data_IF_332685461376
#
_entry.id   IF_332685461376
#
_cell.length_a   1.000
_cell.length_b   1.000
_cell.length_c   1.000
_cell.angle_alpha   90.00
_cell.angle_beta   90.00
_cell.angle_gamma   90.00
#
_symmetry.space_group_name_H-M   'P 1'
#
loop_
_entity.id
_entity.type
_entity.pdbx_description
1 polymer ?
#
# COMPACT_ATOMS: atom_id res chain seq x y z
N UNK A 1 33.79 -18.76 0.03
CA UNK A 1 34.05 -19.91 0.57
C UNK A 1 33.59 -20.03 2.02
N UNK A 2 33.36 -20.90 2.34
CA UNK A 2 33.36 -20.96 4.05
C UNK A 2 34.55 -21.76 4.75
N UNK A 3 35.11 -20.58 5.44
CA UNK A 3 36.63 -20.93 6.33
C UNK A 3 36.53 -21.65 7.39
N UNK A 4 35.36 -21.04 8.20
CA UNK A 4 35.26 -21.36 9.36
C UNK A 4 34.08 -21.27 9.88
N UNK A 5 33.33 -22.29 11.40
CA UNK A 5 32.11 -22.01 12.10
C UNK A 5 32.77 -21.59 13.21
N UNK A 6 32.48 -20.85 13.98
CA UNK A 6 32.97 -20.65 15.59
C UNK A 6 31.46 -20.73 16.11
N UNK A 7 31.61 -20.20 17.75
CA UNK A 7 30.84 -19.92 18.63
C UNK A 7 31.31 -19.31 19.98
N UNK A 8 30.94 -18.53 20.53
CA UNK A 8 30.86 -17.66 21.45
C UNK A 8 31.11 -18.61 23.24
N UNK A 9 30.70 -19.68 23.05
CA UNK A 9 30.99 -20.83 24.18
C UNK A 9 31.98 -21.70 23.85
N UNK A 10 33.06 -22.02 24.82
CA UNK A 10 33.84 -23.10 24.87
C UNK A 10 33.68 -24.70 25.17
N UNK A 11 32.31 -24.74 24.91
CA UNK A 11 31.72 -25.81 24.57
C UNK A 11 31.16 -26.27 23.47
N UNK A 12 31.43 -25.49 22.46
CA UNK A 12 31.80 -25.63 20.80
C UNK A 12 32.82 -25.88 20.38
N UNK A 13 33.20 -26.96 19.65
CA UNK A 13 34.93 -26.50 19.06
C UNK A 13 34.19 -25.97 17.98
N UNK A 14 35.39 -25.10 17.21
CA UNK A 14 35.50 -24.15 16.08
C UNK A 14 35.66 -25.81 15.32
N UNK A 15 34.92 -25.23 13.79
CA UNK A 15 35.18 -25.84 12.43
C UNK A 15 35.91 -25.31 12.00
N UNK A 16 36.92 -25.97 10.84
CA UNK A 16 37.71 -25.25 10.40
C UNK A 16 37.59 -25.76 8.57
N UNK A 17 37.51 -25.14 7.61
CA UNK A 17 37.60 -25.81 6.34
C UNK A 17 38.50 -25.16 5.43
N UNK A 18 38.54 -26.45 4.43
CA UNK A 18 39.88 -25.90 3.74
C UNK A 18 39.49 -25.70 2.16
N UNK A 19 40.18 -25.31 1.21
CA UNK A 19 39.89 -25.37 0.09
C UNK A 19 39.38 -26.26 -0.48
N UNK A 20 38.42 -26.30 -1.60
CA UNK A 20 37.91 -27.85 -1.99
C UNK A 20 36.88 -28.72 -1.15
N UNK A 21 37.02 -29.75 -1.37
CA UNK A 21 35.96 -30.61 -0.96
C UNK A 21 36.18 -30.97 0.56
N UNK A 22 35.02 -30.50 1.50
CA UNK A 22 35.25 -30.73 2.68
C UNK A 22 34.27 -31.46 3.31
N UNK A 23 34.80 -32.85 3.82
CA UNK A 23 33.76 -33.93 4.35
C UNK A 23 33.82 -33.82 5.71
N UNK A 24 32.61 -33.68 6.49
CA UNK A 24 32.71 -34.36 7.90
C UNK A 24 31.68 -35.52 8.43
N UNK A 25 32.71 -36.44 8.75
CA UNK A 25 32.39 -37.51 9.40
C UNK A 25 32.44 -37.67 10.86
N UNK A 26 31.40 -38.39 11.10
CA UNK A 26 31.33 -38.89 12.45
C UNK A 26 31.80 -40.06 12.44
N UNK A 27 33.22 -40.13 13.63
CA UNK A 27 33.46 -41.53 13.61
C UNK A 27 33.61 -42.47 14.78
N UNK A 28 33.17 -43.60 14.69
CA UNK A 28 33.54 -44.20 15.72
C UNK A 28 34.49 -44.90 16.98
N UNK A 29 34.63 -44.28 17.72
CA UNK A 29 35.90 -44.58 18.42
C UNK A 29 35.32 -46.26 19.30
N UNK A 30 36.58 -46.89 19.53
CA UNK A 30 36.30 -48.30 19.90
C UNK A 30 35.71 -48.78 21.19
N UNK A 31 34.91 -47.94 21.34
CA UNK A 31 34.23 -48.13 22.84
C UNK A 31 32.98 -47.84 22.63
N UNK A 32 32.31 -47.67 21.72
CA UNK A 32 30.90 -47.49 20.73
C UNK A 32 30.23 -48.54 20.97
N UNK A 33 29.12 -48.96 21.01
CA UNK A 33 28.41 -49.81 21.67
C UNK A 33 27.48 -49.69 20.21
N UNK A 34 27.03 -51.08 19.53
CA UNK A 34 25.63 -51.06 18.30
C UNK A 34 24.31 -50.64 18.83
N UNK A 35 24.05 -50.62 20.06
CA UNK A 35 23.36 -49.45 20.65
C UNK A 35 23.00 -48.09 20.50
N UNK A 36 24.40 -47.19 20.28
CA UNK A 36 24.55 -46.15 20.15
C UNK A 36 24.25 -45.38 19.11
N UNK A 37 22.88 -44.94 19.33
CA UNK A 37 22.11 -44.19 18.12
C UNK A 37 23.25 -43.26 16.98
N UNK A 38 23.32 -42.88 15.62
CA UNK A 38 24.28 -42.28 14.73
C UNK A 38 23.47 -41.05 14.88
N UNK A 39 22.78 -40.93 15.80
CA UNK A 39 21.72 -39.25 14.97
C UNK A 39 21.87 -38.18 16.07
N UNK A 40 22.96 -38.21 16.90
CA UNK A 40 23.17 -37.29 17.73
C UNK A 40 24.74 -36.50 17.12
N UNK A 41 25.29 -36.63 16.74
CA UNK A 41 27.05 -36.31 16.64
C UNK A 41 27.04 -35.21 16.31
N UNK A 42 26.01 -33.91 15.98
CA UNK A 42 26.19 -32.45 15.72
C UNK A 42 26.19 -32.19 14.26
N UNK A 43 26.59 -33.57 13.20
CA UNK A 43 26.58 -33.04 11.36
C UNK A 43 25.54 -32.31 11.43
N UNK A 44 23.93 -32.71 11.33
CA UNK A 44 23.16 -31.66 11.05
C UNK A 44 22.83 -30.35 11.93
N UNK A 45 23.26 -30.25 12.59
CA UNK A 45 23.35 -29.09 13.52
C UNK A 45 24.24 -28.05 12.81
N UNK A 46 25.37 -28.46 12.92
CA UNK A 46 26.53 -27.66 12.05
C UNK A 46 25.77 -27.04 10.58
N UNK A 47 25.23 -27.65 9.69
CA UNK A 47 24.64 -27.06 8.81
C UNK A 47 23.69 -26.31 9.27
N UNK A 48 22.77 -26.66 10.16
CA UNK A 48 21.88 -25.27 11.03
C UNK A 48 22.43 -24.25 11.36
N UNK A 49 23.66 -24.58 11.47
CA UNK A 49 24.63 -22.81 12.25
C UNK A 49 24.45 -22.21 11.38
N UNK A 50 25.36 -22.97 10.14
CA UNK A 50 25.62 -22.20 8.80
C UNK A 50 24.45 -21.22 8.26
N UNK A 51 23.31 -22.24 7.35
CA UNK A 51 21.85 -22.04 7.05
C UNK A 51 21.66 -20.55 8.33
N UNK A 52 21.53 -21.11 9.89
CA UNK A 52 21.14 -19.58 10.56
C UNK A 52 22.16 -18.57 10.09
N UNK A 53 23.41 -18.35 10.63
CA UNK A 53 24.54 -17.41 10.18
C UNK A 53 23.92 -16.57 8.72
N UNK A 54 23.68 -17.80 7.54
CA UNK A 54 23.14 -16.92 6.52
C UNK A 54 21.63 -16.55 6.59
N UNK A 55 20.76 -16.57 7.12
CA UNK A 55 19.90 -15.57 7.72
C UNK A 55 18.78 -16.18 7.43
N UNK A 56 18.42 -17.82 7.75
CA UNK A 56 17.34 -18.61 7.73
C UNK A 56 16.41 -17.84 8.97
N UNK A 57 15.03 -18.31 8.84
CA UNK A 57 14.00 -17.61 9.81
C UNK A 57 14.43 -19.11 10.87
N UNK A 58 14.42 -17.89 12.05
CA UNK A 58 13.85 -18.68 13.85
C UNK A 58 13.14 -18.77 13.95
N UNK A 59 12.21 -19.65 13.54
CA UNK A 59 10.90 -20.27 13.75
C UNK A 59 10.97 -20.53 15.38
N UNK A 60 9.78 -20.76 15.94
CA UNK A 60 9.41 -22.25 17.44
C UNK A 60 10.25 -22.81 17.37
N UNK A 61 10.06 -23.95 16.54
CA UNK A 61 10.62 -25.15 16.23
C UNK A 61 11.36 -25.43 15.63
N UNK A 62 12.73 -24.03 15.39
CA UNK A 62 13.75 -24.49 14.77
C UNK A 62 14.96 -24.91 15.94
N UNK A 63 15.64 -26.08 15.69
CA UNK A 63 16.64 -26.95 15.98
C UNK A 63 17.65 -26.28 17.07
N UNK A 64 17.96 -24.63 17.07
CA UNK A 64 18.85 -24.00 17.86
C UNK A 64 18.18 -23.69 18.98
N UNK A 65 16.37 -23.20 18.71
CA UNK A 65 16.06 -22.56 19.82
C UNK A 65 15.46 -23.56 20.96
N UNK A 66 16.52 -24.09 21.60
CA UNK A 66 16.86 -25.07 22.89
C UNK A 66 17.27 -23.64 24.29
N UNK A 67 16.23 -24.34 25.22
CA UNK A 67 17.27 -23.55 25.91
C UNK A 67 18.32 -23.61 26.73
N UNK A 68 18.89 -24.52 26.28
CA UNK A 68 20.40 -24.80 26.84
C UNK A 68 21.33 -23.50 25.54
N UNK A 69 20.57 -23.33 24.80
CA UNK A 69 21.35 -22.41 23.70
C UNK A 69 21.03 -21.09 23.57
N UNK A 70 20.38 -20.85 24.80
CA UNK A 70 19.94 -19.12 24.66
C UNK A 70 20.66 -18.67 24.99
N UNK A 71 20.58 -17.40 24.11
CA UNK A 71 21.91 -16.51 23.88
C UNK A 71 23.14 -16.58 23.67
N UNK A 72 23.25 -17.85 22.98
CA UNK A 72 24.49 -18.18 22.22
C UNK A 72 24.48 -17.47 21.07
N UNK A 73 25.74 -16.90 20.42
CA UNK A 73 26.49 -16.44 19.44
C UNK A 73 27.09 -17.44 18.35
N UNK A 74 26.67 -17.80 17.06
CA UNK A 74 27.25 -18.55 16.38
C UNK A 74 28.07 -17.48 15.21
N UNK A 75 29.12 -18.02 15.02
CA UNK A 75 29.84 -16.81 14.16
C UNK A 75 30.42 -17.64 11.95
N UNK A 76 30.21 -17.22 11.62
CA UNK A 76 30.62 -17.92 10.41
C UNK A 76 31.59 -16.99 9.52
N UNK A 77 32.70 -17.69 8.93
CA UNK A 77 33.71 -16.75 8.64
C UNK A 77 33.90 -16.94 7.13
N UNK A 78 33.25 -16.39 6.07
CA UNK A 78 33.54 -16.61 4.85
C UNK A 78 34.17 -15.41 3.77
N UNK A 79 34.87 -15.59 2.47
CA UNK A 79 35.45 -15.23 1.64
C UNK A 79 34.22 -14.69 0.49
N UNK A 80 33.98 -13.81 0.42
CA UNK A 80 33.34 -13.76 -0.62
C UNK A 80 33.22 -12.58 -1.62
N UNK A 81 33.53 -12.83 -2.91
CA UNK A 81 34.12 -11.61 -3.80
C UNK A 81 35.63 -11.39 -3.21
N UNK A 82 36.39 -12.62 -2.84
CA UNK A 82 37.56 -12.37 -2.66
C UNK A 82 37.95 -11.40 -1.28
N UNK A 83 36.61 -10.98 -0.77
CA UNK A 83 36.55 -10.61 0.48
C UNK A 83 36.54 -11.04 1.68
N UNK A 84 37.52 -10.98 3.24
CA UNK A 84 36.94 -11.68 4.14
C UNK A 84 36.20 -11.08 4.53
N UNK A 85 35.24 -11.93 5.44
CA UNK A 85 33.72 -11.37 5.93
C UNK A 85 33.85 -12.31 7.49
N UNK A 86 33.65 -12.27 8.59
CA UNK A 86 32.98 -12.76 9.43
C UNK A 86 31.48 -12.62 9.64
N UNK A 87 30.35 -12.87 9.99
CA UNK A 87 28.94 -12.46 10.56
C UNK A 87 28.90 -13.64 11.50
N UNK A 88 28.14 -13.16 12.68
CA UNK A 88 27.80 -13.72 13.76
C UNK A 88 26.39 -12.88 14.04
N UNK A 89 25.26 -14.17 14.29
CA UNK A 89 24.12 -14.15 14.85
C UNK A 89 23.73 -14.72 16.00
N UNK A 90 23.03 -14.06 17.12
CA UNK A 90 22.69 -14.68 18.57
C UNK A 90 21.57 -15.29 18.68
N UNK A 91 21.25 -16.23 19.72
CA UNK A 91 19.93 -16.83 19.20
C UNK A 91 19.20 -16.19 20.14
N UNK A 92 19.01 -15.03 20.61
CA UNK A 92 18.54 -14.25 21.47
C UNK A 92 18.20 -12.95 20.70
N UNK A 93 18.71 -12.73 19.70
CA UNK A 93 18.86 -11.44 18.94
C UNK A 93 18.82 -11.82 17.76
N UNK A 94 18.20 -13.06 17.20
CA UNK A 94 18.19 -13.44 16.10
C UNK A 94 17.82 -12.54 14.45
N UNK A 95 17.32 -11.65 15.28
CA UNK A 95 16.80 -10.61 14.11
C UNK A 95 17.64 -10.12 13.24
N UNK A 96 19.32 -9.62 14.38
CA UNK A 96 20.35 -9.14 13.34
C UNK A 96 21.36 -10.32 13.10
N UNK A 97 22.17 -9.70 12.33
CA UNK A 97 23.68 -10.35 11.74
C UNK A 97 24.56 -9.13 12.14
N UNK A 98 25.65 -9.57 12.77
CA UNK A 98 26.47 -8.64 12.86
C UNK A 98 27.33 -9.09 12.18
N UNK A 99 28.43 -8.17 11.27
CA UNK A 99 29.51 -8.15 10.14
C UNK A 99 30.61 -7.58 10.63
N UNK A 100 31.77 -8.24 10.94
CA UNK A 100 32.93 -7.81 10.66
C UNK A 100 33.74 -8.20 9.31
N UNK A 101 35.03 -6.82 8.99
CA UNK A 101 35.61 -7.14 7.56
C UNK A 101 35.52 -6.34 6.69
N UNK A 102 35.96 -6.44 5.71
CA UNK A 102 35.71 -5.46 4.23
C UNK A 102 33.72 -6.03 3.68
N UNK A 103 33.06 -5.06 3.59
CA UNK A 103 32.20 -4.70 3.01
C UNK A 103 31.84 -3.78 2.22
N UNK A 104 32.96 -2.73 1.67
CA UNK A 104 32.90 -1.67 0.98
C UNK A 104 32.04 -1.69 0.22
N UNK A 105 32.02 -3.38 -0.72
CA UNK A 105 31.66 -3.52 -2.47
C UNK A 105 29.89 -3.79 -2.26
N UNK A 106 29.56 -3.97 -0.65
CA UNK A 106 28.07 -4.22 -0.64
C UNK A 106 26.61 -3.56 -1.06
N UNK A 107 25.89 -3.21 -1.26
CA UNK A 107 25.14 -2.64 -2.19
C UNK A 107 24.16 -2.01 -0.78
N UNK A 108 24.18 -2.98 0.12
CA UNK A 108 23.49 -2.49 1.79
C UNK A 108 24.86 -2.22 3.10
N UNK A 109 24.78 -1.13 3.07
CA UNK A 109 26.06 -0.90 4.31
C UNK A 109 25.15 -1.32 6.06
N UNK A 110 25.95 -2.17 6.49
CA UNK A 110 25.45 -1.88 8.14
C UNK A 110 25.78 -0.74 8.66
N UNK A 111 24.52 -1.01 9.98
CA UNK A 111 24.33 0.36 10.98
C UNK A 111 25.00 -0.22 11.72
N UNK A 112 25.62 0.99 13.08
CA UNK A 112 26.18 0.84 13.82
C UNK A 112 25.30 0.62 15.46
N UNK A 113 25.68 -0.21 16.62
CA UNK A 113 25.12 0.40 17.76
C UNK A 113 26.52 -0.23 18.46
N UNK A 114 26.10 0.26 20.03
CA UNK A 114 27.10 -0.15 20.98
C UNK A 114 27.29 -1.62 20.68
N UNK A 115 27.10 -2.66 20.43
CA UNK A 115 27.86 -3.93 20.00
C UNK A 115 28.30 -4.41 18.80
N UNK A 116 28.05 -3.23 17.57
CA UNK A 116 29.00 -3.76 16.60
C UNK A 116 28.23 -3.01 15.32
N UNK A 117 28.65 -3.18 14.27
CA UNK A 117 28.56 -3.29 13.18
C UNK A 117 27.27 -4.38 12.32
N UNK A 118 25.66 -4.15 12.16
CA UNK A 118 25.44 -5.23 12.15
C UNK A 118 24.06 -4.83 11.07
N UNK A 119 23.56 -5.49 10.40
CA UNK A 119 22.11 -5.84 9.73
C UNK A 119 20.70 -6.25 9.90
N UNK A 120 20.15 -6.44 9.40
CA UNK A 120 18.78 -6.64 9.52
C UNK A 120 18.74 -8.05 8.72
N UNK A 121 18.03 -9.23 9.19
CA UNK A 121 18.51 -10.62 8.75
C UNK A 121 17.71 -10.33 6.91
N UNK A 122 16.53 -9.21 6.83
CA UNK A 122 15.77 -9.09 5.62
C UNK A 122 17.01 -8.54 4.23
N UNK A 123 17.67 -7.14 4.85
CA UNK A 123 19.13 -6.77 4.73
C UNK A 123 20.26 -7.79 3.97
N UNK A 124 20.36 -8.48 5.12
CA UNK A 124 21.39 -9.84 4.89
C UNK A 124 21.12 -10.28 3.91
N UNK A 125 19.44 -11.23 3.76
CA UNK A 125 19.20 -11.81 2.67
C UNK A 125 19.59 -10.93 1.36
N UNK A 126 19.18 -10.34 0.95
CA UNK A 126 19.18 -8.89 -0.36
C UNK A 126 20.66 -9.30 -0.79
N UNK A 127 21.85 -8.63 0.36
CA UNK A 127 23.00 -8.62 -0.27
C UNK A 127 23.27 -10.36 -0.26
N UNK A 128 23.45 -10.89 0.24
CA UNK A 128 23.50 -12.55 0.05
C UNK A 128 22.84 -12.89 -1.39
N UNK A 129 21.76 -12.30 -1.83
CA UNK A 129 21.37 -12.47 -2.98
C UNK A 129 21.92 -12.22 -4.39
N UNK A 130 22.15 -10.75 -4.04
CA UNK A 130 23.16 -9.85 -5.19
C UNK A 130 24.48 -10.68 -5.33
N UNK A 131 25.42 -11.00 -3.97
CA UNK A 131 26.70 -11.13 -3.80
C UNK A 131 26.67 -12.55 -4.44
N UNK A 132 25.72 -13.64 -3.92
CA UNK A 132 26.00 -15.24 -4.04
C UNK A 132 25.08 -15.81 -5.78
N UNK A 133 24.29 -14.72 -6.04
CA UNK A 133 23.61 -15.53 -7.15
C UNK A 133 22.99 -14.16 -8.27
N UNK A 134 23.34 -13.13 -7.99
CA UNK A 134 23.32 -12.19 -8.88
C UNK A 134 21.91 -11.53 -8.97
N UNK A 135 21.38 -11.41 -7.65
CA UNK A 135 19.86 -10.89 -8.15
C UNK A 135 19.87 -9.52 -7.30
N UNK A 136 19.58 -8.68 -8.52
CA UNK A 136 19.69 -7.22 -9.01
C UNK A 136 18.57 -7.15 -7.84
N UNK A 137 18.45 -5.66 -7.70
CA UNK A 137 16.95 -4.83 -6.80
C UNK A 137 15.82 -5.22 -8.18
N UNK A 138 16.48 -5.05 -9.08
CA UNK A 138 15.06 -5.19 -10.48
C UNK A 138 14.43 -6.77 -10.49
N UNK A 139 15.28 -7.82 -10.08
CA UNK A 139 14.46 -8.84 -10.39
C UNK A 139 14.17 -8.96 -8.98
N UNK A 140 13.99 -8.74 -7.70
CA UNK A 140 13.64 -8.97 -6.54
C UNK A 140 12.55 -8.38 -6.14
N UNK A 141 12.75 -7.45 -7.26
CA UNK A 141 10.78 -6.16 -6.98
C UNK A 141 9.70 -7.11 -7.92
N UNK A 142 10.21 -7.97 -8.84
CA UNK A 142 9.20 -8.82 -9.54
C UNK A 142 8.30 -9.65 -8.81
N UNK A 143 7.18 -9.79 -8.95
CA UNK A 143 6.63 -10.97 -8.44
C UNK A 143 6.85 -12.61 -8.95
N UNK A 144 6.59 -13.26 -7.96
CA UNK A 144 7.37 -14.51 -8.24
C UNK A 144 8.50 -14.55 -8.38
N UNK A 145 9.74 -13.61 -7.96
CA UNK A 145 11.17 -13.72 -8.67
C UNK A 145 11.82 -14.85 -7.88
N UNK A 146 13.26 -14.95 -8.12
CA UNK A 146 13.90 -16.06 -7.15
C UNK A 146 14.46 -15.02 -6.29
N UNK A 147 14.27 -15.54 -4.90
CA UNK A 147 15.17 -14.96 -3.75
C UNK A 147 16.43 -15.82 -2.82
N UNK A 148 17.08 -15.02 -2.77
CA UNK A 148 18.38 -15.69 -2.12
C UNK A 148 18.17 -17.12 -1.22
N UNK A 149 16.77 -16.78 -0.18
CA UNK A 149 16.39 -17.94 0.89
C UNK A 149 16.06 -19.23 -0.06
N UNK A 150 15.48 -19.16 -0.84
CA UNK A 150 14.54 -19.85 -1.97
C UNK A 150 15.69 -21.55 -2.83
N UNK A 151 16.77 -19.85 -3.32
CA UNK A 151 18.20 -20.48 -4.33
C UNK A 151 18.69 -21.11 -2.92
N UNK A 152 19.32 -20.66 -2.33
CA UNK A 152 20.29 -21.39 -1.18
C UNK A 152 20.07 -22.35 -0.53
N UNK A 153 18.32 -22.99 -0.20
CA UNK A 153 17.89 -24.10 -0.16
C UNK A 153 18.30 -25.23 -0.95
N UNK A 154 18.58 -24.96 -2.21
CA UNK A 154 19.01 -25.79 -3.13
C UNK A 154 20.40 -26.25 -2.62
N UNK A 155 20.96 -25.81 -2.26
CA UNK A 155 22.81 -25.84 -1.70
C UNK A 155 22.94 -26.37 -0.62
N UNK A 156 21.85 -26.16 0.67
CA UNK A 156 21.49 -26.26 1.96
C UNK A 156 20.71 -27.49 1.98
N UNK A 157 21.02 -28.74 1.82
CA UNK A 157 19.87 -29.71 1.81
C UNK A 157 20.00 -30.55 3.08
N UNK A 158 19.15 -30.06 4.25
CA UNK A 158 18.77 -30.63 5.29
C UNK A 158 17.77 -31.12 5.73
N UNK A 159 16.36 -31.21 4.69
CA UNK A 159 15.45 -31.65 5.72
C UNK A 159 14.60 -32.94 4.52
N UNK A 160 14.66 -33.92 5.00
CA UNK A 160 13.78 -35.25 4.14
C UNK A 160 13.22 -35.23 3.02
N UNK A 161 12.65 -34.62 3.02
CA UNK A 161 11.75 -34.09 1.65
C UNK A 161 12.92 -33.63 0.48
N UNK A 162 13.58 -32.84 0.89
CA UNK A 162 15.12 -32.07 -0.08
C UNK A 162 15.73 -33.16 -0.78
N UNK A 163 15.53 -34.09 -0.40
CA UNK A 163 16.45 -34.89 -0.97
C UNK A 163 15.34 -36.08 -1.83
N UNK A 164 14.12 -35.98 -2.06
CA UNK A 164 13.15 -36.88 -2.28
C UNK A 164 13.58 -37.09 -4.02
N UNK A 165 14.15 -35.65 -4.75
CA UNK A 165 14.23 -34.78 -5.85
C UNK A 165 15.16 -34.15 -6.13
N UNK A 166 16.27 -34.00 -7.06
CA UNK A 166 16.49 -33.20 -7.73
C UNK A 166 16.24 -31.29 -7.51
N UNK A 167 14.89 -31.76 -8.13
CA UNK A 167 14.74 -29.82 -8.05
C UNK A 167 13.45 -29.55 -7.07
N UNK A 168 13.87 -29.74 -5.48
CA UNK A 168 12.59 -29.62 -4.85
C UNK A 168 13.50 -29.39 -3.90
N UNK A 169 13.45 -28.25 -2.68
CA UNK A 169 13.78 -27.88 -1.19
C UNK A 169 13.06 -28.69 -0.43
N UNK A 170 11.77 -28.65 -0.37
CA UNK A 170 10.52 -29.97 0.42
C UNK A 170 9.66 -30.55 -0.15
N UNK A 171 8.67 -31.45 0.10
CA UNK A 171 7.67 -31.89 -0.43
C UNK A 171 7.00 -31.40 -0.57
N UNK A 172 6.38 -29.92 0.13
CA UNK A 172 5.27 -29.24 -0.19
C UNK A 172 5.50 -27.75 -0.93
N UNK A 173 6.20 -28.10 -1.75
CA UNK A 173 6.92 -26.86 -2.45
C UNK A 173 5.87 -26.40 -3.48
N UNK A 174 5.77 -25.33 -3.97
CA UNK A 174 4.68 -24.88 -4.74
C UNK A 174 5.27 -25.35 -6.05
N UNK A 175 4.62 -25.49 -6.98
CA UNK A 175 5.03 -25.61 -8.54
C UNK A 175 5.99 -24.51 -9.11
N UNK A 176 5.07 -23.30 -8.92
CA UNK A 176 5.97 -21.92 -9.80
C UNK A 176 7.33 -21.60 -8.68
N UNK A 177 7.44 -22.01 -7.39
CA UNK A 177 8.50 -21.48 -6.33
C UNK A 177 9.90 -22.53 -7.30
N UNK A 178 9.40 -23.91 -7.43
CA UNK A 178 10.05 -24.88 -7.91
C UNK A 178 10.74 -24.48 -9.79
N UNK A 179 9.63 -24.26 -10.63
CA UNK A 179 9.86 -23.97 -11.86
C UNK A 179 10.96 -22.18 -11.95
N UNK A 180 10.43 -21.70 -10.58
CA UNK A 180 11.22 -20.28 -10.71
C UNK A 180 12.66 -20.27 -10.34
N UNK A 181 13.16 -20.91 -9.54
CA UNK A 181 14.26 -20.83 -8.48
C UNK A 181 14.93 -22.33 -9.68
N UNK A 182 14.67 -23.51 -10.46
CA UNK A 182 15.71 -24.07 -11.21
C UNK A 182 15.66 -23.43 -12.47
N UNK A 183 14.83 -22.98 -12.94
CA UNK A 183 15.29 -22.00 -14.10
C UNK A 183 16.32 -21.33 -13.84
N UNK A 184 16.40 -20.35 -12.68
CA UNK A 184 17.65 -19.32 -12.45
C UNK A 184 18.73 -20.10 -11.97
N UNK A 185 18.63 -21.30 -11.44
CA UNK A 185 19.67 -22.11 -10.98
C UNK A 185 20.75 -22.52 -12.12
N UNK A 186 19.45 -22.47 -13.45
CA UNK A 186 20.10 -23.59 -14.63
C UNK A 186 20.51 -22.47 -15.55
N UNK A 187 20.45 -21.32 -15.56
CA UNK A 187 20.74 -19.93 -16.21
C UNK A 187 19.56 -19.95 -17.47
N UNK A 188 18.45 -20.87 -17.30
CA UNK A 188 17.12 -20.09 -18.09
C UNK A 188 16.58 -19.32 -17.46
N UNK A 189 15.51 -18.72 -18.88
CA UNK A 189 14.37 -17.65 -18.68
C UNK A 189 13.44 -18.20 -17.70
N UNK A 190 13.23 -17.63 -16.45
CA UNK A 190 12.80 -17.68 -15.06
C UNK A 190 11.50 -17.11 -15.27
N UNK A 191 11.45 -15.78 -16.26
CA UNK A 191 10.37 -14.82 -16.22
C UNK A 191 9.44 -15.27 -16.77
N UNK A 192 9.40 -16.50 -17.34
CA UNK A 192 8.10 -16.89 -18.20
C UNK A 192 7.26 -18.02 -17.11
N UNK A 193 8.13 -18.43 -16.03
CA UNK A 193 7.50 -19.66 -14.72
C UNK A 193 6.70 -18.46 -13.93
N UNK A 194 7.35 -17.45 -14.07
CA UNK A 194 6.54 -16.01 -13.30
C UNK A 194 5.43 -15.62 -13.63
N UNK A 195 5.34 -15.02 -15.02
CA UNK A 195 4.26 -14.76 -15.77
C UNK A 195 3.18 -15.60 -15.76
N UNK A 196 4.03 -17.03 -15.67
CA UNK A 196 2.50 -18.17 -15.87
C UNK A 196 1.82 -18.26 -14.59
N UNK A 197 2.82 -17.90 -13.76
CA UNK A 197 2.13 -18.36 -12.24
C UNK A 197 0.89 -16.71 -12.30
N UNK A 198 1.64 -15.41 -12.58
CA UNK A 198 0.79 -14.32 -12.47
C UNK A 198 -0.71 -14.37 -13.26
N UNK A 199 -0.43 -15.09 -14.39
CA UNK A 199 -1.73 -15.78 -15.17
C UNK A 199 -3.01 -16.58 -14.46
N UNK A 200 -2.30 -17.44 -14.05
CA UNK A 200 -3.08 -18.55 -13.13
C UNK A 200 -3.59 -17.91 -11.87
N UNK A 201 -3.32 -16.85 -10.76
CA UNK A 201 -4.17 -16.24 -10.03
C UNK A 201 -4.91 -15.50 -10.70
N UNK A 202 -4.29 -14.33 -11.69
CA UNK A 202 -5.73 -13.82 -12.22
C UNK A 202 -6.72 -14.13 -12.80
N UNK A 203 -6.55 -15.94 -13.31
CA UNK A 203 -7.74 -17.20 -13.82
C UNK A 203 -8.59 -17.32 -12.73
N UNK A 204 -7.88 -18.03 -11.47
CA UNK A 204 -8.16 -17.95 -10.01
C UNK A 204 -8.96 -16.77 -9.57
N UNK A 205 -8.48 -15.48 -9.42
CA UNK A 205 -9.66 -14.81 -9.39
C UNK A 205 -10.83 -14.45 -9.92
N UNK A 206 -10.90 -14.28 -11.24
CA UNK A 206 -11.90 -14.26 -12.19
C UNK A 206 -12.69 -15.45 -12.33
N UNK A 207 -12.05 -16.76 -11.74
CA UNK A 207 -13.03 -17.77 -11.39
C UNK A 207 -13.82 -17.87 -10.14
N UNK A 208 -13.30 -17.23 -9.03
CA UNK A 208 -14.02 -16.76 -7.66
C UNK A 208 -15.24 -15.90 -7.87
N UNK A 209 -14.63 -14.70 -8.89
CA UNK A 209 -15.59 -13.76 -9.59
C UNK A 209 -17.13 -14.16 -10.38
N UNK A 210 -17.10 -14.94 -11.03
CA UNK A 210 -17.42 -15.64 -11.40
C UNK A 210 -18.50 -16.70 -10.70
N UNK A 211 -17.96 -17.61 -9.56
CA UNK A 211 -18.71 -18.05 -8.84
C UNK A 211 -19.12 -17.05 -7.64
N UNK A 212 -18.66 -16.02 -7.35
CA UNK A 212 -19.63 -15.05 -6.50
C UNK A 212 -20.66 -13.96 -7.62
N UNK A 213 -20.78 -13.89 -8.66
CA UNK A 213 -21.41 -13.53 -9.60
C UNK A 213 -22.99 -14.50 -10.04
N UNK A 214 -22.45 -15.76 -9.84
CA UNK A 214 -24.11 -16.76 -10.09
C UNK A 214 -24.27 -17.31 -8.64
N UNK A 215 -23.72 -17.01 -7.72
CA UNK A 215 -24.45 -16.84 -6.07
C UNK A 215 -25.00 -15.67 -5.54
N UNK A 216 -25.10 -14.72 -6.42
CA UNK A 216 -25.85 -13.69 -6.27
C UNK A 216 -25.32 -12.77 -5.26
N UNK A 217 -24.03 -12.66 -4.72
CA UNK A 217 -23.12 -12.20 -4.08
C UNK A 217 -22.73 -10.82 -4.24
N UNK A 218 -22.63 -10.56 -5.64
CA UNK A 218 -22.31 -9.33 -6.50
C UNK A 218 -23.46 -8.64 -7.03
N UNK A 219 -24.72 -8.82 -6.77
CA UNK A 219 -25.64 -8.34 -7.35
C UNK A 219 -26.13 -6.70 -6.58
N UNK A 220 -25.84 -6.30 -6.09
CA UNK A 220 -25.66 -4.74 -5.54
C UNK A 220 -23.93 -4.19 -6.24
N UNK A 221 -23.44 -4.30 -6.29
CA UNK A 221 -22.17 -3.68 -7.31
C UNK A 221 -22.41 -4.19 -8.80
N UNK A 222 -21.97 -5.44 -8.71
CA UNK A 222 -21.83 -5.97 -10.52
C UNK A 222 -23.57 -6.58 -10.39
N UNK A 223 -24.28 -6.63 -11.69
CA UNK A 223 -25.44 -6.64 -11.85
C UNK A 223 -25.42 -8.50 -12.10
N UNK A 224 -26.55 -8.88 -11.91
CA UNK A 224 -26.74 -10.38 -12.39
C UNK A 224 -25.87 -10.86 -13.53
N UNK A 225 -26.00 -12.08 -13.48
CA UNK A 225 -24.41 -12.29 -14.80
C UNK A 225 -25.66 -12.58 -15.65
N UNK A 226 -27.15 -13.32 -15.71
CA UNK A 226 -27.90 -12.86 -16.89
C UNK A 226 -28.08 -11.45 -17.42
N UNK A 227 -28.31 -10.54 -16.56
CA UNK A 227 -28.65 -9.01 -16.50
C UNK A 227 -26.88 -8.15 -17.27
N UNK A 228 -25.60 -8.72 -16.78
CA UNK A 228 -24.63 -8.52 -17.90
C UNK A 228 -24.15 -9.17 -18.76
N UNK A 229 -24.91 -10.66 -19.29
CA UNK A 229 -25.18 -11.27 -20.74
C UNK A 229 -26.65 -10.67 -21.31
N UNK A 230 -27.34 -10.17 -20.96
CA UNK A 230 -28.25 -9.20 -21.69
C UNK A 230 -27.75 -7.95 -21.92
N UNK A 231 -27.03 -7.41 -21.18
CA UNK A 231 -26.18 -6.08 -21.48
C UNK A 231 -25.61 -6.19 -22.49
N UNK A 232 -24.55 -7.37 -22.66
CA UNK A 232 -23.50 -7.54 -23.60
C UNK A 232 -24.50 -7.44 -24.65
N UNK A 233 -25.59 -8.40 -24.94
CA UNK A 233 -25.88 -8.59 -25.92
C UNK A 233 -26.87 -7.32 -26.59
N UNK A 234 -27.20 -6.83 -26.11
CA UNK A 234 -27.93 -5.21 -26.00
C UNK A 234 -26.90 -4.07 -26.70
N UNK A 235 -25.85 -3.78 -26.12
CA UNK A 235 -24.09 -3.20 -26.01
C UNK A 235 -24.05 -3.77 -27.97
N UNK A 236 -23.95 -5.34 -28.43
CA UNK A 236 -23.60 -5.72 -29.65
C UNK A 236 -24.17 -4.94 -31.08
N UNK A 237 -26.00 -4.85 -30.23
CA UNK A 237 -26.90 -4.97 -31.11
C UNK A 237 -26.43 -3.61 -31.37
N UNK A 238 -26.53 -2.60 -30.55
CA UNK A 238 -25.98 -0.85 -31.04
C UNK A 238 -25.11 -0.68 -31.56
N UNK A 239 -23.45 -1.21 -31.47
CA UNK A 239 -22.64 -1.65 -32.09
C UNK A 239 -23.11 -2.06 -33.59
N UNK A 240 -23.66 -2.95 -34.01
CA UNK A 240 -23.73 -3.15 -35.21
C UNK A 240 -25.08 -2.04 -35.55
N UNK A 241 -25.73 -1.86 -35.36
CA UNK A 241 -26.53 -0.62 -35.69
C UNK A 241 -25.70 0.38 -35.82
N UNK A 242 -25.16 0.85 -35.14
CA UNK A 242 -23.69 1.93 -35.56
C UNK A 242 -22.82 1.69 -36.85
N UNK A 243 -22.63 0.88 -36.85
CA UNK A 243 -21.68 0.57 -38.13
C UNK A 243 -22.67 0.71 -39.16
N UNK A 244 -23.88 0.00 -39.01
CA UNK A 244 -25.04 0.17 -40.16
C UNK A 244 -25.33 1.78 -40.95
N UNK A 245 -25.57 2.63 -39.72
CA UNK A 245 -25.63 3.97 -39.82
C UNK A 245 -24.39 4.78 -40.42
N UNK A 246 -23.32 4.13 -39.84
CA UNK A 246 -22.01 4.69 -40.10
C UNK A 246 -22.40 4.46 -41.86
N UNK A 247 -21.99 3.32 -41.92
CA UNK A 247 -22.28 2.50 -43.16
C UNK A 247 -23.14 3.13 -44.72
N UNK A 248 -24.45 3.93 -44.15
CA UNK A 248 -25.63 4.39 -44.37
C UNK A 248 -25.27 6.10 -44.60
N UNK A 249 -24.79 6.59 -44.00
CA UNK A 249 -24.53 8.29 -43.62
C UNK A 249 -25.65 8.59 -42.94
N UNK A 250 -26.80 7.89 -42.92
CA UNK A 250 -28.06 8.53 -41.96
C UNK A 250 -27.85 8.77 -40.61
N UNK A 251 -27.29 10.10 -40.36
CA UNK A 251 -27.02 10.36 -38.66
C UNK A 251 -28.04 11.20 -38.28
N UNK A 252 -29.28 10.86 -38.84
CA UNK A 252 -30.94 11.85 -38.25
C UNK A 252 -31.01 11.43 -36.79
N UNK A 253 -30.89 10.35 -36.20
CA UNK A 253 -31.63 10.43 -34.67
C UNK A 253 -30.71 10.70 -33.92
N UNK A 254 -29.07 11.03 -34.10
CA UNK A 254 -27.96 11.63 -33.27
C UNK A 254 -28.19 12.92 -33.04
N UNK A 255 -28.73 13.66 -33.82
CA UNK A 255 -29.26 15.24 -33.23
C UNK A 255 -30.57 15.38 -32.72
N UNK A 256 -31.03 14.34 -32.46
CA UNK A 256 -32.31 14.84 -31.44
C UNK A 256 -31.63 14.20 -30.08
N UNK A 257 -30.85 13.29 -29.99
CA UNK A 257 -29.95 13.32 -29.19
C UNK A 257 -29.50 14.31 -28.21
N UNK A 258 -28.42 14.72 -29.16
CA UNK A 258 -27.95 16.07 -28.94
C UNK A 258 -28.56 17.44 -28.31
N UNK A 259 -29.65 17.27 -29.03
CA UNK A 259 -30.70 18.53 -28.66
C UNK A 259 -31.25 18.06 -27.21
N UNK A 260 -31.65 16.70 -27.42
CA UNK A 260 -31.99 16.31 -25.57
C UNK A 260 -31.09 17.04 -24.74
N UNK A 261 -29.72 16.36 -25.18
CA UNK A 261 -28.54 16.93 -23.82
C UNK A 261 -28.60 18.27 -23.62
N UNK A 262 -28.64 18.95 -25.08
CA UNK A 262 -28.52 20.73 -24.82
C UNK A 262 -29.52 20.99 -24.02
N UNK A 263 -30.75 20.50 -23.87
CA UNK A 263 -31.43 20.96 -23.16
C UNK A 263 -31.60 21.08 -22.19
N UNK A 264 -31.09 19.62 -21.69
CA UNK A 264 -30.64 19.41 -20.14
C UNK A 264 -29.71 20.30 -19.63
N UNK A 265 -28.86 20.29 -19.99
CA UNK A 265 -27.64 20.90 -19.46
C UNK A 265 -28.46 22.97 -19.58
N UNK A 266 -29.50 22.98 -20.40
CA UNK A 266 -29.71 24.41 -20.36
C UNK A 266 -30.80 24.38 -18.69
N UNK A 267 -31.85 23.30 -18.19
CA UNK A 267 -32.10 23.40 -17.11
C UNK A 267 -31.92 23.20 -15.78
N UNK A 268 -30.63 22.71 -16.09
CA UNK A 268 -29.11 22.18 -14.83
C UNK A 268 -28.81 23.97 -14.49
N UNK A 269 -28.11 24.06 -16.06
CA UNK A 269 -27.74 25.99 -15.97
C UNK A 269 -28.98 26.73 -15.04
N UNK A 270 -30.19 26.55 -15.28
CA UNK A 270 -31.11 27.42 -14.83
C UNK A 270 -31.03 27.12 -13.43
N UNK A 271 -31.58 25.89 -12.61
CA UNK A 271 -31.58 25.13 -11.17
C UNK A 271 -30.29 26.02 -10.71
N UNK A 272 -29.19 25.87 -11.22
CA UNK A 272 -27.65 26.40 -10.35
C UNK A 272 -27.98 27.88 -10.43
N UNK A 273 -28.40 28.56 -11.41
CA UNK A 273 -28.58 30.03 -11.57
C UNK A 273 -29.27 30.75 -10.55
N UNK A 274 -30.69 30.01 -10.56
CA UNK A 274 -31.61 30.70 -9.61
C UNK A 274 -31.55 30.09 -8.19
N UNK A 275 -30.30 29.30 -7.20
CA UNK A 275 -29.89 28.68 -6.18
C UNK A 275 -28.98 29.74 -5.97
N UNK A 276 -28.09 30.37 -7.16
CA UNK A 276 -27.38 31.25 -6.37
C UNK A 276 -27.83 32.29 -6.38
N UNK A 277 -28.76 33.05 -7.56
CA UNK A 277 -29.55 34.37 -6.79
C UNK A 277 -29.71 34.19 -5.41
N UNK A 278 -30.46 33.37 -4.87
CA UNK A 278 -31.13 33.01 -3.39
C UNK A 278 -30.09 33.32 -2.47
N UNK A 279 -28.86 32.26 -3.14
CA UNK A 279 -27.85 32.05 -1.78
C UNK A 279 -26.86 33.97 -2.23
N UNK A 280 -26.92 34.55 -3.12
CA UNK A 280 -26.46 36.43 -3.15
C UNK A 280 -27.55 37.07 -2.10
N UNK A 281 -28.61 36.97 -2.56
CA UNK A 281 -29.70 37.46 -1.86
C UNK A 281 -29.43 37.38 -0.39
N UNK A 282 -29.15 36.13 0.20
CA UNK A 282 -29.10 35.67 1.70
C UNK A 282 -27.77 36.51 2.05
N UNK A 283 -26.69 35.75 0.79
CA UNK A 283 -25.31 36.83 1.55
C UNK A 283 -25.47 38.39 1.67
N UNK A 284 -25.89 39.34 1.09
CA UNK A 284 -26.46 40.74 1.42
C UNK A 284 -26.90 41.08 2.64
N UNK A 285 -28.05 40.32 3.03
CA UNK A 285 -28.93 40.18 4.08
C UNK A 285 -28.29 39.75 5.48
N UNK A 286 -27.18 38.91 5.60
CA UNK A 286 -26.06 38.69 6.43
C UNK A 286 -25.11 39.47 6.49
N UNK A 287 -24.69 40.46 5.42
CA UNK A 287 -23.90 41.34 5.50
C UNK A 287 -24.15 42.54 5.76
N UNK A 288 -25.54 43.19 5.19
CA UNK A 288 -26.30 44.04 6.28
C UNK A 288 -26.25 43.78 8.02
N UNK A 289 -26.85 42.85 8.34
CA UNK A 289 -27.34 42.57 9.53
C UNK A 289 -25.69 42.58 9.90
N UNK A 290 -24.71 42.61 9.85
CA UNK A 290 -23.18 42.44 10.63
C UNK A 290 -23.03 43.78 10.87
N UNK A 291 -23.84 44.78 9.86
CA UNK A 291 -23.42 46.00 9.75
C UNK A 291 -24.16 47.00 10.88
N UNK A 292 -25.14 46.49 10.39
CA UNK A 292 -26.11 47.69 11.74
C UNK A 292 -26.27 47.09 13.00
N UNK A 293 -25.25 46.05 13.59
CA UNK A 293 -25.03 45.82 15.18
C UNK A 293 -24.05 47.08 15.55
N UNK A 294 -25.20 47.97 15.83
CA UNK A 294 -23.98 49.34 16.92
C UNK A 294 -23.93 48.78 18.44
N UNK A 295 -23.05 48.90 18.98
CA UNK A 295 -22.48 48.17 20.27
C UNK A 295 -23.66 49.59 21.05
N UNK A 296 -24.77 49.33 21.87
CA UNK A 296 -25.59 50.00 23.27
C UNK A 296 -24.75 50.40 24.05
N UNK A 297 -24.20 51.77 24.12
CA UNK A 297 -23.28 52.00 24.62
C UNK A 297 -23.79 52.47 26.13
N UNK A 298 -22.76 51.87 27.23
CA UNK A 298 -23.53 51.54 28.67
C UNK A 298 -23.87 53.13 29.16
N UNK A 299 -23.00 53.46 28.47
CA UNK A 299 -22.88 55.42 29.06
C UNK A 299 -24.71 55.72 28.67
N UNK A 300 -25.14 55.65 27.62
CA UNK A 300 -26.41 55.98 27.30
C UNK A 300 -27.60 55.21 28.17
N UNK A 301 -27.31 53.83 28.43
CA UNK A 301 -28.31 53.24 29.72
C UNK A 301 -27.75 54.24 30.83
N UNK A 302 -26.95 54.24 31.30
CA UNK A 302 -27.01 55.21 32.85
C UNK A 302 -27.29 56.72 32.59
N UNK A 303 -26.46 57.29 31.81
CA UNK A 303 -26.94 58.70 31.37
C UNK A 303 -29.11 58.54 31.45
N UNK A 304 -29.50 57.84 30.87
CA UNK A 304 -31.11 58.25 31.49
C UNK A 304 -31.51 57.65 32.52
N UNK A 305 -30.91 57.10 32.86
CA UNK A 305 -31.82 56.28 34.29
C UNK A 305 -30.97 57.89 35.92
N UNK A 306 -29.61 57.93 35.38
CA UNK A 306 -29.73 59.49 36.10
C UNK A 306 -30.27 60.35 36.10
N UNK A 307 -31.03 60.62 34.51
CA UNK A 307 -31.96 61.49 34.62
C UNK A 307 -33.00 61.44 35.38
N UNK A 308 -33.65 60.43 35.33
CA UNK A 308 -34.70 60.01 36.17
C UNK A 308 -34.59 60.01 37.76
N UNK A 309 -33.28 60.36 38.43
CA UNK A 309 -33.25 60.89 39.85
C UNK A 309 -33.22 59.56 40.29
N UNK A 310 -32.96 58.43 40.17
CA UNK A 310 -32.47 57.55 40.83
C UNK A 310 -30.97 56.80 41.27
N UNK A 311 -30.83 57.26 42.49
CA UNK A 311 -29.06 56.73 42.68
C UNK A 311 -29.08 55.19 42.59
N UNK A 312 -28.03 54.49 42.26
CA UNK A 312 -27.89 52.59 41.99
C UNK A 312 -27.18 52.71 42.97
N UNK A 313 -27.72 51.91 43.83
CA UNK A 313 -26.77 50.99 44.76
C UNK A 313 -25.69 49.98 44.43
N UNK A 314 -24.45 49.99 44.52
CA UNK A 314 -23.37 49.68 44.16
C UNK A 314 -23.73 48.00 43.35
N UNK A 315 -24.64 47.28 44.14
CA UNK A 315 -25.23 46.17 43.88
C UNK A 315 -26.27 45.88 42.45
N UNK A 316 -26.72 46.53 42.47
CA UNK A 316 -27.55 47.01 41.04
C UNK A 316 -26.13 47.41 39.69
N UNK A 317 -25.24 47.87 40.05
CA UNK A 317 -24.29 48.26 38.85
C UNK A 317 -23.68 46.92 38.70
N UNK A 318 -23.50 46.43 39.25
CA UNK A 318 -22.76 45.20 39.33
C UNK A 318 -23.59 44.11 38.23
N UNK A 319 -25.33 43.89 38.53
CA UNK A 319 -25.91 43.60 37.70
C UNK A 319 -26.16 43.83 36.73
N UNK A 320 -26.11 45.23 36.38
CA UNK A 320 -26.51 46.29 35.06
C UNK A 320 -25.29 45.50 33.99
N UNK A 321 -23.98 45.69 34.76
CA UNK A 321 -22.16 45.03 34.01
C UNK A 321 -22.50 43.63 33.89
N UNK A 322 -22.81 42.48 34.38
CA UNK A 322 -23.13 41.21 33.94
C UNK A 322 -24.25 41.17 32.89
N UNK A 323 -25.32 41.82 33.07
CA UNK A 323 -26.37 42.13 32.07
C UNK A 323 -25.45 42.74 30.82
N UNK A 324 -24.68 43.38 30.66
CA UNK A 324 -24.04 44.27 29.30
C UNK A 324 -22.88 42.85 28.64
N UNK A 325 -22.31 42.16 29.92
CA UNK A 325 -21.68 41.50 29.30
C UNK A 325 -21.91 39.95 28.95
N UNK A 326 -23.10 39.63 29.11
CA UNK A 326 -23.55 38.42 28.97
C UNK A 326 -24.19 39.22 27.02
N UNK A 327 -24.70 40.73 27.04
CA UNK A 327 -25.49 41.44 26.11
C UNK A 327 -24.35 40.99 24.63
N UNK A 328 -22.66 41.69 25.43
CA UNK A 328 -21.64 41.85 24.53
C UNK A 328 -21.17 40.19 24.21
N UNK A 329 -21.69 39.16 25.09
CA UNK A 329 -21.22 37.78 24.53
C UNK A 329 -22.35 37.37 23.65
N UNK A 330 -23.18 37.58 23.88
CA UNK A 330 -24.45 37.02 22.86
C UNK A 330 -24.35 38.24 21.34
N UNK A 331 -24.00 39.31 21.27
CA UNK A 331 -23.62 40.14 19.89
C UNK A 331 -22.11 39.38 19.76
N UNK A 332 -21.06 38.88 20.72
CA UNK A 332 -19.84 38.32 19.75
C UNK A 332 -20.30 37.11 19.04
N UNK A 333 -21.04 36.24 19.44
CA UNK A 333 -21.26 35.01 19.20
C UNK A 333 -22.69 34.76 17.58
N UNK A 334 -22.95 35.50 17.92
CA UNK A 334 -24.11 36.30 16.59
C UNK A 334 -23.28 36.61 15.24
N UNK A 335 -22.02 37.38 16.02
CA UNK A 335 -21.17 38.22 14.60
C UNK A 335 -20.28 37.04 14.32
N UNK A 336 -19.76 35.91 15.14
CA UNK A 336 -19.07 35.27 14.82
C UNK A 336 -19.93 33.57 14.15
N UNK A 337 -21.02 33.75 13.98
CA UNK A 337 -21.80 32.74 13.33
C UNK A 337 -22.46 33.55 12.53
N UNK A 338 -22.32 35.03 11.80
CA UNK A 338 -22.70 34.75 10.82
C UNK A 338 -21.88 35.29 10.23
N UNK A 339 -20.24 35.59 10.30
CA UNK A 339 -19.14 35.33 9.68
C UNK A 339 -18.85 33.94 8.91
N UNK A 340 -19.18 32.95 10.36
CA UNK A 340 -19.16 31.80 9.35
C UNK A 340 -20.21 31.61 8.27
N UNK A 341 -21.45 31.90 8.27
CA UNK A 341 -22.30 31.58 7.13
C UNK A 341 -22.03 32.57 6.32
N UNK A 342 -21.34 34.10 5.96
CA UNK A 342 -20.84 34.74 5.22
C UNK A 342 -20.06 33.34 4.30
N UNK A 343 -18.82 33.38 5.23
CA UNK A 343 -17.63 32.24 4.29
C UNK A 343 -18.43 31.30 3.68
N UNK A 344 -19.24 30.65 4.44
CA UNK A 344 -20.02 29.66 3.56
C UNK A 344 -20.82 29.91 2.04
N UNK A 345 -21.49 30.61 1.99
CA UNK A 345 -22.13 31.33 0.95
C UNK A 345 -21.61 31.89 0.23
N UNK A 346 -20.25 32.78 0.60
CA UNK A 346 -19.46 33.01 -0.50
C UNK A 346 -18.41 31.79 -1.56
N UNK A 347 -18.24 30.62 -0.65
CA UNK A 347 -17.47 29.63 -1.35
C UNK A 347 -18.31 28.66 -2.25
N UNK A 348 -19.60 28.67 -1.74
CA UNK A 348 -21.17 28.14 -2.41
C UNK A 348 -20.89 28.07 -3.96
N UNK A 349 -21.25 30.26 -3.63
CA UNK A 349 -21.34 30.93 -5.04
C UNK A 349 -20.01 31.15 -5.73
N UNK A 350 -19.12 30.58 -5.31
CA UNK A 350 -17.87 30.60 -6.28
C UNK A 350 -17.91 29.21 -6.98
N UNK A 351 -18.11 28.33 -6.48
CA UNK A 351 -18.32 26.65 -6.48
C UNK A 351 -19.41 26.74 -8.11
N UNK A 352 -20.60 27.25 -7.79
CA UNK A 352 -21.22 27.22 -8.13
C UNK A 352 -21.64 28.55 -9.66
N UNK A 353 -20.62 29.46 -9.85
CA UNK A 353 -20.18 30.03 -10.31
C UNK A 353 -19.14 28.87 -11.56
N UNK A 354 -18.18 28.21 -11.10
CA UNK A 354 -17.90 27.87 -12.04
C UNK A 354 -18.51 26.25 -12.71
N UNK A 355 -19.51 25.72 -12.02
CA UNK A 355 -19.82 25.08 -12.30
C UNK A 355 -21.17 25.16 -13.39
N UNK A 356 -21.70 26.64 -13.66
CA UNK A 356 -21.75 27.18 -14.59
C UNK A 356 -21.38 27.27 -15.72
N UNK A 357 -20.48 28.06 -15.79
CA UNK A 357 -19.35 27.93 -16.07
C UNK A 357 -18.86 26.28 -17.71
N UNK A 358 -18.62 25.27 -16.88
CA UNK A 358 -18.06 24.45 -17.39
C UNK A 358 -19.73 23.52 -18.15
N UNK A 359 -20.42 24.01 -17.67
CA UNK A 359 -21.85 23.35 -18.34
C UNK A 359 -22.18 24.39 -19.30
N UNK A 360 -21.85 25.39 -19.14
CA UNK A 360 -22.53 26.52 -20.59
C UNK A 360 -21.27 26.44 -21.52
N UNK A 361 -19.74 25.76 -21.43
CA UNK A 361 -18.91 25.43 -22.26
C UNK A 361 -19.71 23.90 -23.01
N UNK A 362 -19.35 23.46 -21.85
CA UNK A 362 -20.04 21.98 -23.06
C UNK A 362 -21.50 22.46 -23.52
N UNK A 363 -22.27 23.16 -23.38
CA UNK A 363 -23.60 23.63 -23.85
C UNK A 363 -23.28 24.22 -25.26
N UNK A 364 -22.40 25.09 -25.15
CA UNK A 364 -21.99 25.69 -26.20
C UNK A 364 -21.46 24.82 -27.70
N UNK A 365 -20.21 23.84 -26.90
CA UNK A 365 -19.86 23.03 -27.77
C UNK A 365 -21.24 21.77 -28.74
N UNK A 366 -21.81 21.45 -28.12
CA UNK A 366 -23.21 20.74 -28.84
C UNK A 366 -24.14 21.95 -29.35
N UNK A 367 -24.26 23.05 -29.54
CA UNK A 367 -25.04 23.72 -30.26
C UNK A 367 -24.26 24.00 -31.37
N UNK A 368 -22.96 24.14 -30.91
CA UNK A 368 -21.96 24.28 -32.43
C UNK A 368 -22.37 23.00 -33.51
N UNK A 369 -22.34 21.20 -33.01
CA UNK A 369 -22.45 20.63 -33.66
C UNK A 369 -24.12 20.54 -34.75
N UNK A 370 -24.99 21.25 -33.86
CA UNK A 370 -26.27 21.54 -34.56
C UNK A 370 -26.15 22.86 -35.22
N UNK A 371 -26.00 24.05 -35.36
CA UNK A 371 -25.54 24.77 -36.18
C UNK A 371 -24.83 24.24 -37.22
N UNK A 372 -23.69 23.53 -37.37
CA UNK A 372 -22.23 23.19 -38.49
C UNK A 372 -23.75 22.46 -39.40
N UNK A 373 -24.82 21.85 -39.01
CA UNK A 373 -25.52 21.20 -39.45
C UNK A 373 -26.71 21.14 -39.74
N UNK A 374 -27.58 22.10 -38.89
CA UNK A 374 -28.73 22.22 -39.16
C UNK A 374 -28.88 23.18 -40.64
N UNK A 375 -27.85 24.06 -40.79
CA UNK A 375 -27.60 24.59 -42.17
C UNK A 375 -27.58 23.46 -43.51
N UNK A 376 -27.37 22.28 -43.09
CA UNK A 376 -27.44 21.28 -44.50
C UNK A 376 -28.76 20.76 -44.94
N UNK A 377 -29.64 21.11 -43.51
CA UNK A 377 -31.27 20.62 -43.53
C UNK A 377 -31.81 21.86 -44.68
N UNK A 378 -31.96 22.53 -44.61
CA UNK A 378 -32.71 23.54 -45.47
C UNK A 378 -32.15 23.66 -47.03
N UNK A 379 -31.02 22.97 -47.22
CA UNK A 379 -30.58 22.85 -48.57
C UNK A 379 -30.60 21.46 -49.66
N UNK A 380 -31.25 20.62 -49.04
CA UNK A 380 -31.78 19.09 -49.42
C UNK A 380 -33.29 19.11 -49.34
#
# INVERSE_FOLDING_TARGET
MIRAVRCDHDSFKTVKFKEGFNVVLADRTSESSEKDSRNGLGKTTLIKIIDFCLGSSFKTDHPLKQKELENWTFSVDFTMNGQDVTVSRNTSDYKKIFVEGDYSSWPIKPKRNLDGEFLKVSDWNIILGDLMFGLSSEIIEQAYSPTFRSLISYHIRSSKGSYLTPFKQYSQQQEWDIQVNNAYLLGLNWEYASQFQMLKDKKNTLDKLKRAAKQGLLSGYIGTLGELEAEKIGIVEKVDEYKTALATFKVHPQYSDIEKEANLLTKNIHKIVNKRFTNKQLLTAYEESISEEKDVSTKKVENVYQEAGLFFPDRLKVKLNDLVEFHKQVIANRKSYLETEIKKLKREIASQDEKVSLLSKKRAELLEILQKHGALEEYN
#
